data_IF_885668569682
#
_entry.id   IF_885668569682
#
_cell.length_a   1.000
_cell.length_b   1.000
_cell.length_c   1.000
_cell.angle_alpha   90.00
_cell.angle_beta   90.00
_cell.angle_gamma   90.00
#
_symmetry.space_group_name_H-M   'P 1'
#
loop_
_entity.id
_entity.type
_entity.pdbx_description
1 polymer ?
#
# COMPACT_ATOMS: atom_id res chain seq x y z
N UNK A 1 5.72 -17.23 -1.38
CA UNK A 1 4.81 -16.87 -2.29
C UNK A 1 3.66 -16.84 -0.61
N UNK A 2 2.66 -15.23 -1.08
CA UNK A 2 2.27 -15.35 0.26
C UNK A 2 0.49 -15.08 -0.30
N UNK A 3 -0.52 -15.78 0.21
CA UNK A 3 -1.72 -14.96 0.19
C UNK A 3 -2.45 -14.54 1.39
N UNK A 4 -3.28 -13.66 0.97
CA UNK A 4 -4.16 -13.00 2.23
C UNK A 4 -5.85 -12.93 2.09
N UNK A 5 -6.34 -12.74 3.05
CA UNK A 5 -7.48 -13.24 3.05
C UNK A 5 -8.13 -12.47 4.33
N UNK A 6 -9.27 -11.88 3.92
CA UNK A 6 -9.92 -11.19 4.79
C UNK A 6 -11.25 -11.49 5.07
N UNK A 7 -12.00 -12.04 5.91
CA UNK A 7 -13.17 -12.69 6.03
C UNK A 7 -14.08 -12.20 7.06
N UNK A 8 -15.21 -11.29 6.89
CA UNK A 8 -15.85 -10.35 7.40
C UNK A 8 -15.40 -9.41 8.09
N UNK A 9 -14.41 -8.73 7.72
CA UNK A 9 -13.94 -7.97 8.48
C UNK A 9 -14.53 -6.25 8.66
N UNK A 10 -15.59 -6.22 9.88
CA UNK A 10 -16.02 -5.47 10.40
C UNK A 10 -15.36 -4.02 11.39
N UNK A 11 -15.15 -2.76 11.21
CA UNK A 11 -14.78 -1.83 12.19
C UNK A 11 -15.75 -0.48 12.28
N UNK A 12 -15.86 -0.62 13.78
CA UNK A 12 -16.30 0.42 14.40
C UNK A 12 -15.94 1.88 15.34
N UNK A 13 -15.68 2.79 15.00
CA UNK A 13 -15.58 3.60 16.12
C UNK A 13 -16.30 4.60 16.56
N UNK A 14 -16.30 4.37 17.81
CA UNK A 14 -17.73 4.15 18.91
C UNK A 14 -19.15 3.71 17.89
N UNK A 15 -20.24 5.51 17.55
CA UNK A 15 -21.38 4.74 16.62
C UNK A 15 -20.93 4.93 15.37
N UNK A 16 -19.86 5.66 14.80
CA UNK A 16 -19.52 5.23 13.26
C UNK A 16 -18.75 4.44 12.83
N UNK A 17 -19.88 3.58 12.39
CA UNK A 17 -18.88 2.12 11.29
C UNK A 17 -18.36 2.53 10.24
N UNK A 18 -16.97 2.00 9.82
CA UNK A 18 -16.39 2.74 9.03
C UNK A 18 -15.80 1.70 8.11
N UNK A 19 -16.28 0.46 8.51
CA UNK A 19 -15.85 -1.26 7.11
C UNK A 19 -17.71 -1.82 7.87
N UNK A 20 -17.70 -2.06 6.47
CA UNK A 20 -19.14 -3.05 6.27
C UNK A 20 -18.82 -4.50 5.87
N UNK A 21 -18.82 -5.81 6.76
CA UNK A 21 -18.73 -6.75 6.27
C UNK A 21 -17.53 -6.86 4.83
N UNK A 22 -16.23 -6.50 5.22
CA UNK A 22 -15.29 -7.00 4.26
C UNK A 22 -14.96 -8.05 4.14
N UNK A 23 -14.76 -8.82 2.86
CA UNK A 23 -14.41 -10.36 2.37
C UNK A 23 -13.31 -9.94 1.06
N UNK A 24 -12.21 -10.27 0.73
CA UNK A 24 -11.89 -10.18 -0.16
C UNK A 24 -10.22 -11.25 -0.03
N UNK A 25 -10.33 -12.12 -1.10
CA UNK A 25 -8.87 -12.84 -1.40
C UNK A 25 -8.53 -12.43 -2.21
N UNK A 26 -6.83 -12.32 -2.04
CA UNK A 26 -5.63 -11.35 -2.55
C UNK A 26 -4.89 -12.77 -2.82
N UNK A 27 -4.70 -13.04 -3.79
CA UNK A 27 -3.60 -14.16 -4.67
C UNK A 27 -2.18 -14.36 -4.79
N UNK A 28 -1.44 -14.98 -4.27
CA UNK A 28 0.39 -14.30 -4.34
C UNK A 28 0.77 -13.62 -5.61
N UNK A 29 1.24 -12.54 -5.31
CA UNK A 29 2.41 -11.97 -6.07
C UNK A 29 1.08 -10.67 -6.86
N UNK A 30 -0.22 -10.64 -6.30
CA UNK A 30 -1.28 -9.73 -7.03
C UNK A 30 -0.88 -8.15 -6.20
N UNK A 31 -1.15 -7.31 -7.18
CA UNK A 31 -1.19 -5.93 -7.57
C UNK A 31 -2.42 -5.36 -6.35
N UNK A 32 -2.93 -5.51 -5.75
CA UNK A 32 -4.56 -4.97 -5.12
C UNK A 32 -4.80 -3.53 -4.89
N UNK A 33 -5.07 -2.87 -6.01
CA UNK A 33 -5.73 -1.46 -5.68
C UNK A 33 -6.98 -0.65 -4.64
N UNK A 34 -7.00 -0.26 -3.77
CA UNK A 34 -8.30 0.31 -3.02
C UNK A 34 -8.34 1.55 -2.88
N UNK A 35 -9.76 1.74 -4.15
CA UNK A 35 -9.80 2.73 -4.24
C UNK A 35 -11.11 3.68 -3.96
N UNK A 36 -10.94 5.03 -3.51
CA UNK A 36 -12.99 5.52 -3.45
C UNK A 36 -12.54 6.75 -2.14
N UNK A 37 -13.80 7.53 -2.57
CA UNK A 37 -13.64 8.91 -1.56
C UNK A 37 -12.73 8.72 -0.37
N UNK A 38 -12.41 10.03 -0.09
CA UNK A 38 -11.97 10.45 1.55
C UNK A 38 -13.26 9.93 2.19
N UNK A 39 -12.20 9.43 3.74
CA UNK A 39 -13.18 8.72 4.99
C UNK A 39 -13.92 7.24 4.09
N UNK A 40 -13.94 7.40 2.49
CA UNK A 40 -14.61 5.65 2.91
C UNK A 40 -13.58 4.43 3.45
N UNK A 41 -13.16 4.34 4.28
CA UNK A 41 -11.71 3.07 5.16
C UNK A 41 -10.93 2.47 4.51
N UNK A 42 -10.42 3.27 3.62
CA UNK A 42 -9.01 2.42 3.16
C UNK A 42 -8.09 2.14 3.60
N UNK A 43 -7.91 3.68 4.49
CA UNK A 43 -6.55 3.79 5.58
C UNK A 43 -6.80 2.58 7.03
N UNK A 44 -8.17 2.69 7.37
CA UNK A 44 -8.46 1.94 8.17
C UNK A 44 -8.11 0.50 7.81
N UNK A 45 -8.35 0.07 6.69
CA UNK A 45 -8.55 -1.72 6.23
C UNK A 45 -6.67 -1.54 6.18
N UNK A 46 -6.14 -0.63 5.70
CA UNK A 46 -4.31 -1.36 5.58
C UNK A 46 -3.61 -0.70 7.03
N UNK A 47 -4.28 -0.21 8.17
CA UNK A 47 -4.14 -0.38 9.09
C UNK A 47 -4.38 -1.52 9.95
N UNK A 48 -5.21 -1.96 9.91
CA UNK A 48 -6.16 -3.48 10.32
C UNK A 48 -5.04 -4.61 9.86
N UNK A 49 -4.96 -4.42 8.42
CA UNK A 49 -3.72 -5.53 7.95
C UNK A 49 -2.31 -5.13 8.28
N UNK A 50 -1.68 -4.23 8.50
CA UNK A 50 -0.86 -4.54 9.25
C UNK A 50 -0.69 -4.50 10.91
N UNK A 51 -1.85 -4.53 11.52
CA UNK A 51 -1.76 -4.62 13.03
C UNK A 51 -1.65 -3.50 13.99
N UNK A 52 -1.38 -2.56 12.99
CA UNK A 52 -1.62 -0.80 13.53
C UNK A 52 -3.00 -0.56 14.41
N UNK A 53 -4.17 -0.73 13.74
CA UNK A 53 -5.44 -0.85 14.18
C UNK A 53 -6.00 -2.37 14.59
N UNK A 54 -6.94 -2.62 15.42
CA UNK A 54 -7.56 -4.10 15.80
C UNK A 54 -8.76 -4.08 14.99
N UNK A 55 -8.68 -5.39 14.54
CA UNK A 55 -10.53 -5.70 14.04
C UNK A 55 -11.29 -6.25 15.29
N UNK A 56 -12.80 -5.22 14.95
CA UNK A 56 -13.58 -5.44 15.87
C UNK A 56 -14.34 -7.05 15.38
N UNK A 57 -14.64 -7.20 14.23
CA UNK A 57 -15.10 -8.57 13.95
C UNK A 57 -14.61 -9.40 12.56
N UNK A 58 -14.02 -10.54 12.22
CA UNK A 58 -13.67 -10.90 10.91
C UNK A 58 -12.08 -11.39 11.44
N UNK A 59 -11.60 -12.01 10.49
CA UNK A 59 -10.37 -12.48 10.77
C UNK A 59 -9.42 -12.54 9.15
N UNK A 60 -8.11 -12.09 9.80
CA UNK A 60 -7.26 -11.65 8.79
C UNK A 60 -6.29 -12.96 8.30
N UNK A 61 -5.99 -13.75 7.53
CA UNK A 61 -4.73 -14.56 7.19
C UNK A 61 -4.35 -14.28 5.97
N UNK A 62 -3.27 -14.42 6.50
CA UNK A 62 -1.82 -14.73 6.16
C UNK A 62 -1.05 -15.80 5.54
N UNK A 63 -0.69 -16.76 4.43
CA UNK A 63 -0.70 -18.00 4.08
C UNK A 63 -1.66 -18.83 5.08
N UNK A 64 -2.64 -18.94 4.77
CA UNK A 64 -3.54 -19.79 5.83
C UNK A 64 -3.35 -19.12 7.29
N UNK A 65 -2.16 -18.11 7.73
CA UNK A 65 -2.30 -18.24 9.32
C UNK A 65 -3.19 -16.97 10.03
N UNK A 66 -3.96 -17.17 10.83
CA UNK A 66 -4.45 -16.31 11.66
C UNK A 66 -3.58 -15.06 12.03
N UNK A 67 -4.03 -14.08 11.93
CA UNK A 67 -2.83 -12.80 12.07
C UNK A 67 -3.17 -11.79 13.14
N UNK A 68 -4.34 -11.95 13.75
CA UNK A 68 -5.43 -10.92 14.20
C UNK A 68 -4.61 -10.61 14.85
N UNK A 69 -4.18 -11.59 16.04
CA UNK A 69 -3.45 -11.10 17.29
C UNK A 69 -2.26 -11.13 17.33
N UNK A 70 -1.39 -10.80 16.07
CA UNK A 70 0.06 -10.92 15.72
C UNK A 70 0.22 -9.04 16.06
N UNK A 71 1.28 -8.54 16.71
CA UNK A 71 1.67 -7.48 17.14
C UNK A 71 2.60 -7.03 15.18
N UNK A 72 2.41 -5.82 15.21
CA UNK A 72 2.95 -5.52 13.47
C UNK A 72 4.31 -5.74 13.05
N UNK A 73 5.23 -6.32 14.19
CA UNK A 73 6.52 -6.38 13.52
C UNK A 73 6.91 -8.15 13.08
N UNK A 74 5.72 -8.82 13.96
CA UNK A 74 5.41 -10.53 13.29
C UNK A 74 4.56 -10.70 11.98
N UNK A 75 3.96 -9.40 11.79
CA UNK A 75 3.28 -10.06 10.35
C UNK A 75 3.48 -10.11 9.02
N UNK A 76 5.11 -9.86 9.06
CA UNK A 76 5.98 -10.18 7.78
C UNK A 76 5.17 -8.97 6.98
N UNK A 77 4.89 -7.85 7.22
CA UNK A 77 4.29 -6.98 6.05
C UNK A 77 5.12 -5.69 6.78
N UNK A 78 5.08 -4.75 5.67
CA UNK A 78 6.02 -3.66 5.12
C UNK A 78 5.31 -2.22 4.79
N UNK A 79 4.74 -1.17 5.35
CA UNK A 79 3.78 -0.15 5.31
C UNK A 79 4.82 1.13 4.50
N UNK A 80 4.29 1.46 3.80
CA UNK A 80 4.90 2.92 3.64
C UNK A 80 3.59 3.81 3.29
N UNK A 81 3.74 4.90 4.54
CA UNK A 81 2.98 6.01 5.11
C UNK A 81 2.73 7.12 4.02
N UNK A 82 2.01 8.00 3.78
CA UNK A 82 1.46 9.02 3.06
C UNK A 82 2.81 10.10 3.87
N UNK A 83 3.37 10.34 4.99
CA UNK A 83 4.11 11.10 5.06
C UNK A 83 5.60 10.64 4.97
N UNK A 84 5.16 9.67 4.02
CA UNK A 84 6.99 9.11 4.14
C UNK A 84 7.18 8.51 5.61
N UNK A 85 7.01 9.36 6.66
CA UNK A 85 7.31 8.44 8.48
C UNK A 85 8.71 8.55 8.36
N UNK A 86 9.78 8.86 7.88
CA UNK A 86 11.46 8.83 7.82
C UNK A 86 11.74 9.80 9.01
N UNK A 87 12.74 8.96 10.12
CA UNK A 87 13.54 10.18 11.25
C UNK A 87 14.31 10.71 10.66
N UNK A 88 13.28 12.19 11.24
CA UNK A 88 14.23 13.29 10.04
C UNK A 88 16.14 13.16 10.88
N UNK A 89 16.58 12.81 12.21
CA UNK A 89 17.49 12.77 12.61
C UNK A 89 18.34 11.49 12.03
N UNK A 90 17.82 10.57 11.51
CA UNK A 90 18.82 9.83 10.99
C UNK A 90 19.09 9.85 9.28
N UNK A 91 20.11 9.57 8.85
CA UNK A 91 20.52 9.24 7.66
C UNK A 91 19.56 8.37 6.28
N UNK A 92 19.88 8.44 5.63
CA UNK A 92 19.19 7.76 4.59
C UNK A 92 19.76 6.09 5.10
N UNK A 93 20.78 6.00 4.92
CA UNK A 93 21.00 4.83 5.40
C UNK A 93 20.63 4.04 6.63
N UNK A 94 20.61 4.74 7.57
CA UNK A 94 20.12 4.63 9.12
C UNK A 94 18.89 4.26 9.23
N UNK A 95 17.84 5.12 8.56
CA UNK A 95 16.36 4.99 8.25
C UNK A 95 16.09 3.83 7.10
N UNK A 96 16.61 3.09 6.32
CA UNK A 96 16.78 2.03 5.91
C UNK A 96 17.08 1.05 6.57
N UNK A 97 18.17 0.88 6.92
CA UNK A 97 18.87 -0.24 8.45
C UNK A 97 17.85 -0.11 9.62
N UNK A 98 17.39 0.52 9.96
CA UNK A 98 16.46 0.98 11.56
C UNK A 98 15.65 -0.11 11.74
N UNK A 99 14.79 -1.42 11.19
CA UNK A 99 14.16 -2.13 11.07
C UNK A 99 15.45 -3.94 11.29
N UNK A 100 16.13 -3.71 10.90
CA UNK A 100 17.01 -4.81 10.76
C UNK A 100 17.82 -4.61 11.94
N UNK A 101 18.39 -3.33 12.30
CA UNK A 101 18.97 -3.37 13.78
C UNK A 101 17.81 -3.76 14.42
N UNK A 102 16.68 -3.52 14.98
CA UNK A 102 15.73 -3.71 16.33
C UNK A 102 15.55 -5.20 15.96
N UNK A 103 15.67 -5.93 14.65
CA UNK A 103 15.48 -7.43 14.44
C UNK A 103 17.06 -7.87 15.09
N UNK A 104 18.39 -7.35 15.88
CA UNK A 104 19.24 -7.52 16.12
C UNK A 104 20.32 -8.33 14.81
N UNK A 105 20.00 -8.32 13.03
CA UNK A 105 20.52 -8.81 12.44
C UNK A 105 22.13 -8.45 12.32
N UNK A 106 23.21 -8.78 11.41
CA UNK A 106 24.28 -8.61 11.67
C UNK A 106 24.60 -7.74 10.81
N UNK A 107 25.55 -7.16 11.21
CA UNK A 107 26.33 -5.50 10.97
C UNK A 107 26.61 -6.09 9.26
N UNK A 108 27.16 -6.99 8.75
CA UNK A 108 27.44 -7.34 7.57
C UNK A 108 26.60 -7.38 6.68
N UNK A 109 24.93 -8.46 7.40
CA UNK A 109 24.09 -8.43 6.45
C UNK A 109 23.05 -7.32 6.42
N UNK A 110 23.19 -6.53 7.23
CA UNK A 110 22.49 -5.17 7.05
C UNK A 110 23.20 -3.97 5.79
N UNK A 111 24.20 -3.86 6.04
CA UNK A 111 24.90 -2.96 4.54
C UNK A 111 24.57 -3.83 3.85
N UNK A 112 24.96 -4.99 3.09
CA UNK A 112 24.28 -6.12 2.31
C UNK A 112 23.08 -5.62 2.13
N UNK A 113 22.24 -5.76 2.82
CA UNK A 113 20.36 -5.53 2.22
C UNK A 113 20.35 -4.08 1.96
N UNK A 114 20.93 -3.24 2.74
CA UNK A 114 20.52 -1.40 2.39
C UNK A 114 21.49 -1.48 1.23
N UNK A 115 22.58 -1.45 0.71
CA UNK A 115 23.23 -1.45 -0.34
C UNK A 115 22.43 -2.32 -1.67
N UNK A 116 21.89 -3.17 -1.44
CA UNK A 116 20.75 -4.25 -2.39
C UNK A 116 19.75 -2.95 -2.94
N UNK A 117 19.04 -2.58 -1.73
CA UNK A 117 17.86 -1.60 -1.83
C UNK A 117 18.10 -0.33 -2.43
N UNK A 118 19.34 0.35 -2.03
CA UNK A 118 19.68 1.49 -2.33
C UNK A 118 20.04 1.41 -4.34
N UNK A 119 20.47 0.39 -4.62
CA UNK A 119 21.14 0.00 -5.84
C UNK A 119 19.77 -0.15 -6.31
N UNK A 120 18.22 -0.67 -5.90
CA UNK A 120 17.48 -1.54 -6.91
C UNK A 120 16.24 0.36 -7.31
N UNK A 121 16.58 0.91 -6.17
CA UNK A 121 16.13 2.01 -5.73
C UNK A 121 17.19 3.94 -6.62
N UNK A 122 17.95 3.27 -6.74
CA UNK A 122 19.18 4.28 -7.73
C UNK A 122 19.00 5.51 -6.65
N UNK A 123 19.00 5.50 -5.17
CA UNK A 123 19.74 5.88 -4.17
C UNK A 123 20.65 5.96 -3.17
N UNK A 124 22.30 5.47 -4.33
CA UNK A 124 23.45 4.77 -3.67
C UNK A 124 23.89 6.31 -3.12
N UNK A 125 24.14 7.47 -3.97
CA UNK A 125 25.06 8.57 -3.41
C UNK A 125 24.17 9.23 -2.56
N UNK A 126 22.97 8.98 -1.79
CA UNK A 126 22.09 9.44 -0.99
C UNK A 126 22.32 9.17 0.51
N UNK A 127 22.81 7.69 0.40
CA UNK A 127 23.05 6.96 2.00
C UNK A 127 23.01 8.24 3.08
N UNK A 128 24.04 9.03 3.19
CA UNK A 128 24.70 9.78 4.09
C UNK A 128 24.08 11.14 4.27
N UNK A 129 23.19 10.93 3.03
CA UNK A 129 21.85 12.46 3.42
C UNK A 129 21.00 12.28 4.34
N UNK A 130 20.41 13.14 5.26
CA UNK A 130 19.01 13.92 6.16
C UNK A 130 18.11 13.87 5.57
N UNK A 131 16.79 13.22 5.74
CA UNK A 131 15.42 13.31 5.01
C UNK A 131 15.10 14.82 4.25
N UNK A 132 15.98 16.35 5.31
CA UNK A 132 15.89 17.42 5.21
C UNK A 132 16.28 17.68 3.87
N UNK A 133 17.38 17.08 3.46
CA UNK A 133 18.48 17.40 2.08
C UNK A 133 17.55 16.74 0.96
N UNK A 134 16.91 16.20 0.96
CA UNK A 134 16.15 15.16 -0.39
C UNK A 134 15.06 15.51 -0.78
N UNK A 135 14.48 15.18 -2.06
CA UNK A 135 13.37 16.18 -3.07
C UNK A 135 12.49 15.46 -2.30
N UNK A 136 10.79 15.19 -2.91
CA UNK A 136 9.73 14.82 -2.53
C UNK A 136 9.81 12.85 -3.06
N UNK A 137 10.40 12.78 -4.11
CA UNK A 137 10.54 11.68 -4.56
C UNK A 137 11.68 10.74 -4.02
N UNK A 138 12.99 11.29 -3.80
CA UNK A 138 13.50 10.86 -2.89
C UNK A 138 13.39 10.29 -1.63
N UNK A 139 12.83 11.33 -0.90
CA UNK A 139 12.20 10.75 0.05
C UNK A 139 10.80 9.61 0.57
N UNK A 140 10.61 9.56 -0.96
CA UNK A 140 9.46 8.18 -1.31
C UNK A 140 10.51 7.29 -1.27
N UNK A 141 11.60 7.01 -2.16
CA UNK A 141 12.32 6.10 -2.62
C UNK A 141 12.98 5.81 -0.94
N UNK A 142 13.49 6.64 -0.32
CA UNK A 142 14.51 6.23 1.27
C UNK A 142 13.13 5.19 1.75
N UNK A 143 11.63 5.92 1.69
CA UNK A 143 10.51 5.03 2.35
C UNK A 143 10.15 3.69 2.06
N UNK A 144 10.16 3.80 0.98
CA UNK A 144 10.40 2.16 -0.11
C UNK A 144 11.19 1.36 0.10
N UNK A 145 12.51 2.09 0.06
CA UNK A 145 13.98 1.29 0.73
C UNK A 145 13.64 0.47 2.29
N UNK A 146 13.40 1.47 2.99
CA UNK A 146 13.39 0.89 4.01
C UNK A 146 12.42 -0.19 4.36
N UNK A 147 11.05 -0.29 3.74
CA UNK A 147 10.10 -1.33 3.68
C UNK A 147 10.77 -2.81 2.59
N UNK A 148 11.77 -2.35 1.92
CA UNK A 148 12.20 -3.90 1.12
C UNK A 148 13.27 -4.13 1.81
N UNK A 149 14.08 -3.56 2.17
CA UNK A 149 15.23 -4.29 3.20
C UNK A 149 14.96 -5.27 4.09
N UNK A 150 13.58 -5.37 5.23
CA UNK A 150 12.57 -6.27 5.77
C UNK A 150 12.31 -7.51 4.58
N UNK A 151 12.53 -7.55 3.45
CA UNK A 151 11.82 -8.76 2.98
C UNK A 151 10.41 -9.64 3.03
N UNK A 152 9.41 -8.07 3.07
CA UNK A 152 7.99 -8.47 3.43
C UNK A 152 7.53 -9.22 2.41
N UNK A 153 6.33 -10.16 2.67
CA UNK A 153 5.91 -11.07 2.19
C UNK A 153 4.73 -10.10 1.13
N UNK A 154 4.28 -8.91 2.37
CA UNK A 154 2.89 -7.89 1.50
C UNK A 154 3.46 -6.53 2.32
N UNK A 155 3.67 -5.68 0.73
CA UNK A 155 3.83 -4.32 0.83
C UNK A 155 2.61 -3.88 1.22
N UNK A 156 2.28 -2.87 2.26
CA UNK A 156 1.26 -1.72 2.67
C UNK A 156 1.51 -0.40 1.89
N UNK A 157 0.59 0.18 0.89
CA UNK A 157 1.05 1.43 0.49
C UNK A 157 -0.28 2.70 0.42
N UNK A 158 -0.07 3.53 1.92
CA UNK A 158 -0.94 4.48 1.94
C UNK A 158 -1.51 5.96 1.85
N UNK A 159 -1.35 5.89 -0.01
CA UNK A 159 -1.20 6.98 -0.27
C UNK A 159 0.15 7.63 -1.20
N UNK A 160 1.07 6.83 -1.38
CA UNK A 160 2.36 7.22 -1.08
C UNK A 160 2.89 8.23 -2.19
N UNK A 161 1.97 8.39 -3.24
CA UNK A 161 2.28 9.62 -4.61
C UNK A 161 1.53 10.68 -4.47
N UNK A 162 0.88 10.69 -3.41
CA UNK A 162 -0.11 12.51 -2.89
C UNK A 162 0.31 13.84 -2.89
N UNK A 163 1.83 12.93 -2.16
CA UNK A 163 2.76 14.47 -1.69
C UNK A 163 3.40 14.69 -2.71
N UNK A 164 3.44 14.13 -4.47
CA UNK A 164 4.25 14.79 -5.35
C UNK A 164 3.58 15.27 -6.31
N UNK A 165 4.10 16.00 -7.46
CA UNK A 165 3.96 16.71 -8.28
C UNK A 165 3.22 16.00 -9.58
N UNK A 166 2.58 16.22 -10.23
CA UNK A 166 2.42 15.19 -11.59
C UNK A 166 3.48 14.84 -12.42
N UNK A 167 4.57 15.60 -12.61
CA UNK A 167 5.40 14.90 -13.41
C UNK A 167 6.09 13.59 -12.78
N UNK A 168 6.53 13.62 -11.12
CA UNK A 168 7.26 12.61 -10.50
C UNK A 168 6.18 12.11 -10.01
N UNK A 169 5.08 11.95 -9.78
CA UNK A 169 3.79 10.98 -9.78
C UNK A 169 3.97 9.96 -10.67
N UNK A 170 4.17 10.18 -12.22
CA UNK A 170 4.15 9.51 -13.43
C UNK A 170 5.87 9.10 -13.44
N UNK A 171 6.78 9.38 -13.00
CA UNK A 171 7.82 8.52 -13.16
C UNK A 171 7.98 7.72 -12.02
N UNK A 172 7.03 7.64 -10.70
CA UNK A 172 7.32 7.21 -9.51
C UNK A 172 6.12 5.95 -9.61
N UNK A 173 4.90 5.84 -10.64
CA UNK A 173 4.66 4.70 -10.52
C UNK A 173 5.48 3.70 -11.50
N UNK A 174 5.95 4.58 -12.75
CA UNK A 174 6.39 3.58 -13.13
C UNK A 174 7.56 2.86 -12.68
N UNK A 175 8.12 3.12 -11.47
CA UNK A 175 9.23 2.18 -10.51
C UNK A 175 8.45 1.62 -9.24
N UNK A 176 7.42 1.71 -9.01
CA UNK A 176 6.40 1.04 -8.59
C UNK A 176 6.25 0.10 -9.25
N UNK A 177 5.60 0.18 -10.37
CA UNK A 177 5.32 -1.25 -11.02
C UNK A 177 6.33 -2.14 -11.28
N UNK A 178 7.69 -1.47 -11.66
CA UNK A 178 8.65 -2.70 -12.12
C UNK A 178 9.49 -3.05 -10.87
N UNK A 179 9.40 -2.24 -10.16
CA UNK A 179 9.26 -3.15 -8.46
C UNK A 179 8.62 -4.36 -7.88
N UNK A 180 7.23 -4.23 -8.10
CA UNK A 180 6.15 -5.22 -8.15
C UNK A 180 6.50 -6.34 -8.90
N UNK A 181 6.81 -6.24 -9.86
CA UNK A 181 7.29 -7.26 -11.18
C UNK A 181 8.38 -8.00 -10.39
N UNK A 182 10.19 -6.92 -10.05
CA UNK A 182 11.20 -7.60 -9.77
C UNK A 182 11.02 -8.13 -8.33
N UNK A 183 10.22 -8.20 -7.69
CA UNK A 183 9.92 -8.13 -5.88
C UNK A 183 9.06 -9.79 -5.91
N UNK A 184 8.02 -9.84 -7.20
CA UNK A 184 7.11 -11.14 -7.13
C UNK A 184 6.19 -10.93 -5.77
N UNK A 185 6.13 -10.02 -4.93
CA UNK A 185 5.56 -9.44 -3.28
C UNK A 185 4.10 -9.02 -3.93
N UNK A 186 3.12 -9.30 -3.12
CA UNK A 186 1.96 -8.64 -2.93
C UNK A 186 2.17 -7.16 -2.49
N UNK A 187 1.41 -6.18 -3.06
CA UNK A 187 0.85 -5.14 -2.73
C UNK A 187 -0.40 -5.16 -2.83
N UNK A 188 -0.66 -4.11 -1.48
CA UNK A 188 -1.87 -3.65 -1.22
C UNK A 188 -2.32 -1.87 -1.18
N UNK A 189 -2.13 -1.29 -2.73
CA UNK A 189 -2.19 -0.07 -2.48
C UNK A 189 -3.44 0.91 -2.44
N UNK A 190 -3.55 1.87 -1.93
CA UNK A 190 -4.34 2.85 -1.57
C UNK A 190 -4.51 4.31 -1.68
N UNK A 191 -4.91 4.63 -3.28
CA UNK A 191 -5.16 6.03 -3.64
C UNK A 191 -6.75 6.43 -4.07
N UNK A 192 -6.24 7.90 -4.06
CA UNK A 192 -7.71 8.49 -4.57
C UNK A 192 -7.60 8.71 -6.29
N UNK A 193 -6.54 8.54 -6.62
CA UNK A 193 -6.23 8.67 -8.22
C UNK A 193 -6.40 7.74 -9.23
N UNK A 194 -7.62 7.70 -9.89
CA UNK A 194 -7.84 6.72 -10.60
C UNK A 194 -6.97 6.14 -11.74
N UNK A 195 -6.34 6.93 -12.18
CA UNK A 195 -5.13 6.87 -13.18
C UNK A 195 -3.72 5.49 -12.33
N UNK A 196 -4.01 6.20 -11.21
CA UNK A 196 -3.32 5.05 -10.51
C UNK A 196 -3.15 3.71 -10.24
N UNK A 197 -4.64 3.87 -9.99
CA UNK A 197 -5.33 2.46 -10.18
C UNK A 197 -5.42 1.47 -11.22
N UNK A 198 -6.03 2.49 -12.17
CA UNK A 198 -6.42 1.69 -13.50
C UNK A 198 -5.14 1.19 -14.22
N UNK A 199 -3.65 1.85 -13.97
CA UNK A 199 -1.89 1.55 -14.36
C UNK A 199 -1.57 0.81 -13.57
N UNK A 200 -1.63 0.60 -12.38
CA UNK A 200 -0.79 -0.44 -11.45
C UNK A 200 -1.56 -1.40 -11.14
N UNK A 201 -2.88 -1.84 -11.00
CA UNK A 201 -3.83 -2.57 -10.04
C UNK A 201 -3.49 -3.59 -12.00
N UNK A 202 -3.40 -5.34 -11.16
CA UNK A 202 -3.80 -6.32 -11.38
C UNK A 202 -5.40 -6.47 -11.03
N UNK A 203 -6.26 -5.96 -10.04
CA UNK A 203 -7.15 -5.98 -9.12
C UNK A 203 -7.43 -4.75 -8.70
N UNK A 204 -8.52 -3.89 -8.50
CA UNK A 204 -9.15 -2.86 -8.48
C UNK A 204 -10.22 -3.34 -7.40
N UNK A 205 -10.35 -2.81 -6.46
CA UNK A 205 -11.38 -2.68 -5.07
C UNK A 205 -11.88 -1.42 -4.70
N UNK A 206 -13.27 -0.67 -5.63
CA UNK A 206 -13.94 0.42 -5.26
C UNK A 206 -14.63 0.10 -4.03
N UNK A 207 -14.42 1.08 -2.91
CA UNK A 207 -14.84 1.74 -1.58
C UNK A 207 -15.58 2.32 -1.90
N UNK A 208 -17.05 2.59 -0.94
CA UNK A 208 -17.80 3.77 -0.70
C UNK A 208 -18.29 3.40 0.42
N UNK A 209 -18.46 4.44 1.65
CA UNK A 209 -18.81 4.38 2.97
C UNK A 209 -18.91 2.67 3.35
N UNK A 210 -17.33 2.30 3.69
CA UNK A 210 -17.34 0.98 4.59
C UNK A 210 -17.38 0.10 3.29
N UNK A 211 -18.50 -0.04 2.13
CA UNK A 211 -18.47 -0.92 1.34
C UNK A 211 -17.74 -1.36 0.28
N UNK A 212 -17.73 -2.60 -0.58
CA UNK A 212 -17.16 -2.74 -1.72
C UNK A 212 -18.53 -2.73 -2.40
N UNK A 213 -18.42 -1.33 -3.17
CA UNK A 213 -18.87 -1.32 -4.48
C UNK A 213 -19.30 -2.12 -5.62
N UNK A 214 -17.57 -2.75 -6.09
CA UNK A 214 -17.23 -3.25 -6.94
C UNK A 214 -15.74 -3.70 -6.59
N UNK A 215 -15.79 -5.05 -7.71
CA UNK A 215 -14.15 -5.51 -7.34
C UNK A 215 -13.66 -6.36 -8.56
N UNK A 216 -12.84 -6.53 -9.19
CA UNK A 216 -12.20 -6.84 -10.35
C UNK A 216 -11.01 -5.93 -10.74
N UNK A 217 -10.97 -7.15 -12.70
CA UNK A 217 -9.64 -5.60 -13.20
C UNK A 217 -9.92 -4.33 -13.40
N UNK A 218 -9.20 -3.57 -13.72
CA UNK A 218 -9.08 -2.60 -14.66
C UNK A 218 -10.44 -2.01 -15.85
N UNK A 219 -10.31 -3.04 -16.39
CA UNK A 219 -10.88 -3.63 -17.65
C UNK A 219 -12.56 -3.60 -17.23
N UNK A 220 -12.96 -4.90 -16.26
CA UNK A 220 -14.29 -4.76 -16.07
C UNK A 220 -14.57 -3.94 -15.12
N UNK A 221 -13.69 -3.08 -14.13
CA UNK A 221 -14.35 -2.29 -13.63
C UNK A 221 -14.77 -0.99 -14.50
N UNK A 222 -13.81 -0.79 -15.73
CA UNK A 222 -14.52 0.22 -16.66
C UNK A 222 -15.33 -0.31 -16.99
N UNK A 223 -15.78 -1.28 -17.87
CA UNK A 223 -16.54 -1.87 -18.96
C UNK A 223 -17.97 -2.10 -18.56
N UNK A 224 -17.73 -2.45 -17.47
CA UNK A 224 -18.97 -2.79 -16.56
C UNK A 224 -19.10 -2.94 -15.62
N UNK A 225 -19.83 -1.16 -15.49
CA UNK A 225 -19.70 -0.97 -13.55
C UNK A 225 -21.11 -1.46 -13.18
N UNK A 226 -20.73 -1.46 -12.09
CA UNK A 226 -21.86 -2.32 -11.38
C UNK A 226 -23.12 -1.88 -10.98
N UNK A 227 -22.77 -0.83 -10.76
CA UNK A 227 -24.03 0.62 -10.35
C UNK A 227 -23.05 1.97 -10.65
N UNK A 228 -24.23 3.17 -10.72
CA UNK A 228 -23.96 4.23 -11.33
C UNK A 228 -22.52 4.82 -10.06
N UNK A 229 -22.40 4.59 -8.88
CA UNK A 229 -21.35 5.54 -8.35
C UNK A 229 -19.96 5.01 -8.32
N UNK A 230 -20.24 3.34 -8.95
CA UNK A 230 -18.72 2.75 -9.46
C UNK A 230 -18.18 3.64 -11.03
N UNK A 231 -19.91 3.69 -12.08
CA UNK A 231 -19.70 4.57 -13.33
C UNK A 231 -18.82 5.80 -13.44
N UNK A 232 -19.94 6.45 -12.34
CA UNK A 232 -19.52 7.72 -12.12
C UNK A 232 -17.88 8.24 -11.46
N UNK A 233 -17.30 7.15 -10.55
CA UNK A 233 -16.40 7.08 -9.91
C UNK A 233 -14.98 6.94 -10.68
N UNK A 234 -15.32 6.28 -11.79
CA UNK A 234 -14.18 5.56 -12.55
C UNK A 234 -14.36 5.90 -14.29
N UNK A 235 -12.94 7.02 -14.73
CA UNK A 235 -13.20 7.24 -15.61
C UNK A 235 -13.00 8.81 -15.98
N UNK A 236 -11.63 9.48 -16.92
CA UNK A 236 -12.30 10.80 -17.21
C UNK A 236 -12.17 11.11 -18.27
N UNK A 237 -13.25 11.82 -18.44
CA UNK A 237 -14.35 12.24 -18.04
C UNK A 237 -15.38 11.43 -17.80
N UNK A 238 -15.93 11.44 -16.61
CA UNK A 238 -17.11 11.11 -15.84
C UNK A 238 -17.83 10.62 -17.41
N UNK A 239 -18.22 9.54 -16.93
CA UNK A 239 -19.94 8.76 -17.82
C UNK A 239 -21.12 9.62 -17.66
N UNK A 240 -21.44 10.06 -18.81
CA UNK A 240 -22.75 10.86 -18.58
C UNK A 240 -23.76 10.26 -18.33
N UNK A 241 -24.80 10.31 -17.23
CA UNK A 241 -26.00 9.53 -17.07
C UNK A 241 -27.13 10.49 -17.58
N UNK A 242 -28.23 10.19 -18.35
CA UNK A 242 -29.16 10.66 -19.04
C UNK A 242 -30.03 10.04 -17.81
N UNK A 243 -31.55 10.79 -17.28
CA UNK A 243 -32.44 10.49 -17.04
C UNK A 243 -33.71 10.38 -18.22
N UNK A 244 -33.99 9.20 -18.27
CA UNK A 244 -35.23 9.40 -19.55
C UNK A 244 -36.37 9.05 -18.88
#
# INVERSE_FOLDING_TARGET
>A
MASIELKNIEKSFGSNKVINKFDIKINDGEFIVLVGPSGCGKSTLLRMISGLESVDIGEIYLDNKLINNLIPSKREIAMVFQSYALYPHMNVFENMAFGLKMEKIPKSEINQKVNNAAATLQIEDLLERKPKQLSGGQRQRVAIGRAITRSPKVFLFDEPLSNLDAALRSEMRVEIYKLHKKMNSNIIYVTHDQVEAMTLADRIVVLNKGNIEQYGTPNEIYSDPNNIFVAEFIGSPKMNIIKI
#
